data_IF_848419986364
#
_entry.id   IF_848419986364
#
_cell.length_a   1.000
_cell.length_b   1.000
_cell.length_c   1.000
_cell.angle_alpha   90.00
_cell.angle_beta   90.00
_cell.angle_gamma   90.00
#
_symmetry.space_group_name_H-M   'P 1'
#
loop_
_entity.id
_entity.type
_entity.pdbx_description
1 polymer ?
#
# COMPACT_ATOMS: atom_id res chain seq x y z
N UNK A 1 9.35 18.73 26.67
CA UNK A 1 10.40 17.74 25.65
C UNK A 1 9.40 16.49 25.75
N UNK A 2 8.71 16.03 24.26
CA UNK A 2 8.50 14.99 24.17
C UNK A 2 9.49 13.94 23.52
N UNK A 3 9.76 13.01 23.72
CA UNK A 3 10.23 11.78 23.53
C UNK A 3 10.48 11.43 22.65
N UNK A 4 11.40 11.03 21.62
CA UNK A 4 11.20 10.37 20.42
C UNK A 4 11.29 9.04 20.62
N UNK A 5 10.00 8.50 20.41
CA UNK A 5 9.61 6.74 20.60
C UNK A 5 10.48 6.62 19.30
N UNK A 6 11.27 5.71 20.13
CA UNK A 6 11.81 4.58 18.67
C UNK A 6 11.38 3.26 18.69
N UNK A 7 11.56 2.63 17.23
CA UNK A 7 10.35 1.30 16.62
C UNK A 7 10.46 0.09 17.28
N UNK A 8 11.85 0.11 18.29
CA UNK A 8 11.58 -0.92 18.69
C UNK A 8 11.21 -0.93 20.39
N UNK A 9 10.60 0.53 20.70
CA UNK A 9 9.91 0.21 21.87
C UNK A 9 8.08 0.49 21.58
N UNK A 10 7.86 0.52 20.12
CA UNK A 10 7.06 0.45 19.39
C UNK A 10 6.38 -1.16 19.96
N UNK A 11 7.46 -1.72 18.81
CA UNK A 11 7.30 -3.18 18.66
C UNK A 11 7.51 -3.98 19.85
N UNK A 12 8.35 -3.78 20.89
CA UNK A 12 8.41 -4.41 22.09
C UNK A 12 7.12 -4.27 23.21
N UNK A 13 6.23 -3.43 22.59
CA UNK A 13 4.87 -3.21 23.48
C UNK A 13 3.83 -3.72 22.42
N UNK A 14 4.16 -3.82 21.08
CA UNK A 14 3.12 -5.23 20.65
C UNK A 14 3.25 -6.25 20.62
N UNK A 15 4.33 -6.94 21.10
CA UNK A 15 4.79 -8.54 21.53
C UNK A 15 4.03 -8.30 23.27
N UNK A 16 4.20 -7.64 23.74
CA UNK A 16 3.01 -7.71 25.15
C UNK A 16 1.81 -8.10 25.18
N UNK A 17 0.36 -8.64 23.78
CA UNK A 17 -0.76 -8.43 23.49
C UNK A 17 -0.73 -9.94 22.70
N UNK A 18 0.14 -10.60 22.41
CA UNK A 18 -0.25 -12.42 22.07
C UNK A 18 -0.14 -13.20 23.39
N UNK A 19 -0.09 -13.38 24.25
CA UNK A 19 -0.29 -14.15 25.58
C UNK A 19 -1.57 -14.07 26.23
N UNK A 20 -2.20 -15.36 26.64
CA UNK A 20 -3.33 -15.53 27.74
C UNK A 20 -3.31 -14.34 28.67
N UNK A 21 -4.75 -14.02 29.44
CA UNK A 21 -5.21 -13.23 30.13
C UNK A 21 -4.17 -13.43 31.52
N UNK A 22 -4.23 -12.23 32.24
CA UNK A 22 -3.42 -12.66 33.81
C UNK A 22 -3.61 -13.02 34.68
N UNK A 23 -2.90 -14.06 35.79
CA UNK A 23 -3.00 -14.66 36.80
C UNK A 23 -2.26 -13.62 37.40
N UNK A 24 -2.60 -13.05 38.80
CA UNK A 24 -2.54 -11.97 39.29
C UNK A 24 -1.44 -13.05 40.25
N UNK A 25 -0.35 -12.33 40.12
CA UNK A 25 0.43 -12.61 41.28
C UNK A 25 1.70 -11.74 41.18
N UNK A 26 1.96 -10.98 42.73
CA UNK A 26 2.63 -10.22 43.61
C UNK A 26 4.18 -9.72 43.40
N UNK A 27 4.17 -8.74 43.69
CA UNK A 27 5.62 -7.97 44.05
C UNK A 27 6.89 -8.65 44.11
N UNK A 28 7.65 -8.75 43.87
CA UNK A 28 8.67 -7.78 44.76
C UNK A 28 10.73 -8.22 43.44
N UNK A 29 11.25 -7.19 44.26
CA UNK A 29 13.10 -6.73 43.84
C UNK A 29 13.64 -6.81 42.33
N UNK A 30 13.18 -5.09 42.20
CA UNK A 30 14.94 -3.94 42.23
C UNK A 30 15.86 -5.01 41.20
N UNK A 31 16.33 -4.23 40.49
CA UNK A 31 17.95 -4.34 40.06
C UNK A 31 18.13 -3.80 38.60
N UNK A 32 18.68 -1.92 38.83
CA UNK A 32 19.65 -1.14 38.12
C UNK A 32 20.78 -1.55 37.84
N UNK A 33 21.45 -1.79 36.31
CA UNK A 33 22.78 -1.96 36.08
C UNK A 33 22.80 -0.99 34.62
N UNK A 34 23.80 -0.42 34.47
CA UNK A 34 23.99 0.54 32.92
C UNK A 34 25.30 -0.10 32.99
N UNK A 35 26.10 0.51 31.47
CA UNK A 35 26.96 -0.13 30.89
C UNK A 35 26.73 -0.98 29.67
N UNK A 36 27.91 -0.44 28.61
CA UNK A 36 28.69 0.81 28.02
C UNK A 36 28.46 0.37 26.57
N UNK A 37 29.23 2.06 25.77
CA UNK A 37 29.06 1.83 24.75
C UNK A 37 30.16 1.30 23.99
N UNK A 38 30.50 0.62 23.44
CA UNK A 38 31.99 0.28 22.63
C UNK A 38 31.89 0.58 20.73
N UNK A 39 32.15 1.23 20.87
CA UNK A 39 32.11 1.51 18.96
C UNK A 39 33.98 1.13 18.84
N UNK A 40 34.19 0.13 17.55
CA UNK A 40 34.87 0.07 16.66
C UNK A 40 34.70 -0.95 15.89
N UNK A 41 34.16 -1.53 14.83
CA UNK A 41 34.93 -2.23 13.77
C UNK A 41 34.15 -2.07 12.32
N UNK A 42 35.09 -2.48 11.42
CA UNK A 42 34.68 -2.01 9.97
C UNK A 42 33.85 -2.94 8.92
N UNK A 43 33.35 -2.84 8.02
CA UNK A 43 32.30 -3.34 7.38
C UNK A 43 32.90 -4.15 6.54
N UNK A 44 32.19 -5.48 6.21
CA UNK A 44 32.67 -5.91 4.69
C UNK A 44 31.71 -5.36 3.48
N UNK A 45 32.33 -4.77 2.58
CA UNK A 45 31.85 -5.14 1.14
C UNK A 45 30.88 -6.13 0.58
N UNK A 46 29.78 -6.33 0.37
CA UNK A 46 28.64 -7.03 -0.32
C UNK A 46 28.06 -7.13 -1.24
N UNK A 47 28.42 -7.72 -2.30
CA UNK A 47 27.20 -8.47 -3.59
C UNK A 47 26.11 -7.73 -4.27
N UNK A 48 25.92 -7.68 -5.34
CA UNK A 48 24.75 -7.06 -5.58
C UNK A 48 23.67 -8.40 -5.32
N UNK A 49 23.21 -7.66 -4.93
CA UNK A 49 21.66 -9.23 -4.21
C UNK A 49 21.23 -9.69 -5.46
N UNK A 50 20.96 -10.91 -5.35
CA UNK A 50 19.59 -12.11 -6.44
C UNK A 50 18.93 -11.52 -5.92
N UNK A 51 18.15 -11.42 -6.51
CA UNK A 51 16.45 -11.13 -6.68
C UNK A 51 16.15 -12.30 -5.83
N UNK A 52 15.43 -12.02 -4.95
CA UNK A 52 14.59 -13.29 -3.75
C UNK A 52 13.49 -13.80 -4.86
N UNK A 53 13.46 -14.96 -5.27
CA UNK A 53 12.47 -15.42 -6.48
C UNK A 53 11.26 -15.70 -5.48
N UNK A 54 11.11 -15.77 -3.92
CA UNK A 54 9.98 -16.16 -3.14
C UNK A 54 9.27 -14.74 -3.42
N UNK A 55 9.78 -13.52 -3.87
CA UNK A 55 8.93 -12.55 -3.71
C UNK A 55 8.16 -12.20 -5.40
N UNK A 56 9.35 -12.54 -6.34
CA UNK A 56 8.35 -12.74 -7.32
C UNK A 56 6.93 -13.46 -7.81
N UNK A 57 7.25 -14.44 -6.72
CA UNK A 57 6.07 -15.81 -7.19
C UNK A 57 4.94 -15.27 -6.21
N UNK A 58 4.68 -14.23 -5.99
CA UNK A 58 3.86 -13.77 -4.81
C UNK A 58 2.53 -13.01 -6.13
N UNK A 59 3.14 -12.11 -7.01
CA UNK A 59 2.27 -11.74 -8.01
C UNK A 59 1.85 -12.66 -9.39
N UNK A 60 2.97 -13.76 -9.65
CA UNK A 60 2.84 -14.74 -10.52
C UNK A 60 1.89 -15.82 -10.59
N UNK A 61 0.63 -15.92 -11.87
CA UNK A 61 -0.20 -17.22 -11.58
C UNK A 61 -0.13 -18.23 -10.94
N UNK A 62 -0.79 -18.93 -10.05
CA UNK A 62 -0.93 -20.01 -9.35
C UNK A 62 -0.23 -21.27 -10.50
N UNK A 63 0.74 -22.41 -10.09
CA UNK A 63 1.02 -23.20 -10.90
C UNK A 63 -0.30 -24.17 -11.00
N UNK A 64 0.04 -24.89 -12.42
CA UNK A 64 -1.25 -26.06 -12.75
C UNK A 64 -2.42 -25.55 -13.16
N UNK A 65 -2.94 -24.14 -12.86
CA UNK A 65 -4.18 -23.67 -13.36
C UNK A 65 -4.24 -23.66 -15.20
N UNK A 66 -5.47 -23.67 -15.38
CA UNK A 66 -5.81 -23.47 -16.75
C UNK A 66 -5.33 -22.20 -17.46
N UNK A 67 -4.80 -21.34 -16.78
CA UNK A 67 -3.85 -20.11 -16.38
C UNK A 67 -2.55 -19.98 -16.73
N UNK A 68 -1.82 -21.14 -15.98
CA UNK A 68 -0.55 -21.44 -15.73
C UNK A 68 -0.08 -21.11 -17.30
N UNK A 69 0.25 -19.96 -17.15
CA UNK A 69 1.37 -19.44 -18.42
C UNK A 69 2.47 -20.54 -18.19
N UNK A 70 3.52 -20.70 -19.19
CA UNK A 70 4.92 -21.55 -19.00
C UNK A 70 5.68 -20.75 -18.55
N UNK A 71 5.90 -21.45 -17.25
CA UNK A 71 7.29 -20.83 -16.36
C UNK A 71 8.25 -20.23 -16.93
N UNK A 72 8.54 -19.24 -17.36
CA UNK A 72 9.24 -18.23 -17.77
C UNK A 72 8.91 -16.80 -17.55
N UNK A 73 10.37 -16.21 -17.77
CA UNK A 73 10.28 -14.34 -16.97
C UNK A 73 9.34 -13.68 -17.68
N UNK A 74 8.76 -12.98 -16.73
CA UNK A 74 7.53 -11.77 -17.31
C UNK A 74 7.74 -11.89 -18.99
N UNK A 75 6.00 -12.18 -19.01
CA UNK A 75 5.86 -12.94 -20.40
C UNK A 75 6.14 -11.88 -21.38
N UNK A 76 7.31 -12.47 -22.07
CA UNK A 76 7.76 -11.08 -22.94
C UNK A 76 7.32 -9.98 -23.66
N UNK A 77 7.17 -9.15 -23.83
CA UNK A 77 7.07 -7.61 -23.93
C UNK A 77 5.86 -8.23 -25.22
N UNK A 78 6.83 -8.95 -26.38
CA UNK A 78 6.28 -9.38 -28.04
C UNK A 78 4.33 -9.91 -27.38
N UNK A 79 4.63 -11.39 -26.67
CA UNK A 79 3.72 -11.78 -25.80
C UNK A 79 2.72 -10.82 -25.52
N UNK A 80 3.08 -9.71 -24.48
CA UNK A 80 2.11 -8.80 -24.08
C UNK A 80 1.59 -8.13 -25.33
N UNK A 81 2.33 -7.59 -25.94
CA UNK A 81 2.00 -7.04 -26.98
C UNK A 81 0.80 -7.75 -28.29
N UNK A 82 1.11 -8.78 -28.59
CA UNK A 82 0.14 -9.79 -29.61
C UNK A 82 -1.06 -10.06 -28.49
N UNK A 83 -1.15 -10.43 -27.42
CA UNK A 83 -2.70 -10.08 -26.52
C UNK A 83 -3.34 -8.92 -26.52
N UNK A 84 -2.57 -7.94 -26.03
CA UNK A 84 -3.49 -6.42 -26.51
C UNK A 84 -3.78 -5.92 -27.85
N UNK A 85 -3.06 -6.74 -29.06
CA UNK A 85 -3.95 -6.41 -30.00
C UNK A 85 -4.61 -6.95 -30.84
N UNK A 86 -5.22 -7.64 -29.77
CA UNK A 86 -6.55 -8.82 -29.76
C UNK A 86 -7.78 -7.88 -29.23
N UNK A 87 -7.35 -6.75 -28.47
CA UNK A 87 -8.39 -6.33 -27.81
C UNK A 87 -9.06 -4.96 -28.21
N UNK A 88 -10.58 -5.12 -27.52
CA UNK A 88 -10.98 -3.44 -28.15
C UNK A 88 -10.79 -2.61 -27.67
N UNK A 89 -10.43 -1.10 -27.45
CA UNK A 89 -9.48 -0.21 -27.46
C UNK A 89 -9.95 0.37 -25.81
N UNK A 90 -11.85 -0.09 -25.21
CA UNK A 90 -11.86 -0.17 -24.05
C UNK A 90 -11.21 -1.24 -23.10
N UNK A 91 -11.29 -2.44 -23.38
CA UNK A 91 -10.46 -3.33 -22.68
C UNK A 91 -8.81 -3.04 -22.36
N UNK A 92 -8.11 -3.02 -23.82
CA UNK A 92 -7.37 -2.39 -23.82
C UNK A 92 -6.75 -1.32 -22.55
N UNK A 93 -7.09 0.24 -23.07
CA UNK A 93 -7.43 0.95 -21.95
C UNK A 93 -7.80 0.59 -20.48
N UNK A 94 -8.34 -0.28 -20.29
CA UNK A 94 -8.85 -0.73 -19.04
C UNK A 94 -7.72 -1.82 -18.21
N UNK A 95 -6.56 -2.25 -19.19
CA UNK A 95 -5.62 -3.13 -18.71
C UNK A 95 -4.51 -2.74 -18.51
N UNK A 96 -4.54 -1.43 -19.22
CA UNK A 96 -3.23 -0.72 -19.33
C UNK A 96 -3.43 0.82 -18.06
N UNK A 97 -4.55 1.20 -17.51
CA UNK A 97 -4.88 1.97 -17.00
C UNK A 97 -5.22 1.63 -15.47
N UNK A 98 -4.90 0.55 -14.85
CA UNK A 98 -6.09 -0.08 -14.26
C UNK A 98 -6.62 1.12 -12.79
N UNK A 99 -5.64 1.64 -12.34
CA UNK A 99 -5.94 2.79 -11.63
C UNK A 99 -6.44 4.68 -12.05
N UNK A 100 -6.95 4.29 -13.81
CA UNK A 100 -7.45 5.42 -14.31
C UNK A 100 -6.96 7.06 -13.85
N UNK A 101 -5.95 6.84 -14.30
CA UNK A 101 -4.47 7.80 -14.02
C UNK A 101 -4.47 9.08 -15.46
N UNK A 102 -4.86 8.21 -16.03
CA UNK A 102 -4.77 9.13 -17.83
C UNK A 102 -6.60 10.11 -17.42
N UNK A 103 -7.50 9.50 -16.71
CA UNK A 103 -8.34 10.16 -17.09
C UNK A 103 -8.54 11.93 -15.95
N UNK A 104 -9.33 12.09 -15.89
CA UNK A 104 -9.34 13.52 -15.47
C UNK A 104 -9.61 13.11 -13.65
N UNK A 105 -8.81 14.02 -12.38
CA UNK A 105 -9.12 13.73 -11.26
C UNK A 105 -10.85 13.57 -11.52
N UNK A 106 -11.33 13.12 -10.28
CA UNK A 106 -12.52 13.62 -9.66
C UNK A 106 -12.98 14.68 -9.32
N UNK A 107 -13.41 15.17 -9.00
CA UNK A 107 -14.41 16.15 -8.29
C UNK A 107 -13.86 16.78 -6.84
N UNK A 108 -13.00 17.49 -6.08
CA UNK A 108 -12.03 17.45 -4.77
C UNK A 108 -13.43 17.06 -3.59
N UNK A 109 -13.37 16.46 -3.20
CA UNK A 109 -14.26 15.84 -2.22
C UNK A 109 -15.82 15.31 -2.53
N UNK A 110 -15.44 14.47 -3.83
CA UNK A 110 -16.27 13.89 -4.52
C UNK A 110 -15.61 12.67 -5.14
N UNK A 111 -15.88 11.09 -4.28
CA UNK A 111 -15.20 9.90 -5.06
C UNK A 111 -15.75 9.62 -5.88
N UNK A 112 -15.26 9.11 -7.01
CA UNK A 112 -15.22 8.21 -7.88
C UNK A 112 -15.25 6.71 -7.76
N UNK A 113 -15.86 5.59 -8.32
CA UNK A 113 -15.62 4.61 -7.91
C UNK A 113 -14.31 4.17 -8.50
N UNK A 114 -13.43 3.34 -8.53
CA UNK A 114 -12.62 2.34 -8.84
C UNK A 114 -13.13 0.75 -9.58
N UNK A 115 -12.97 0.45 -10.32
CA UNK A 115 -13.24 -0.67 -11.36
C UNK A 115 -12.25 -1.25 -11.65
N UNK A 116 -11.85 -2.31 -11.25
CA UNK A 116 -11.19 -3.95 -11.78
C UNK A 116 -10.93 -3.53 -13.10
N UNK A 117 -9.79 -4.08 -14.02
CA UNK A 117 -9.64 -4.35 -15.18
C UNK A 117 -10.69 -4.94 -16.12
N UNK A 118 -11.31 -5.11 -17.06
CA UNK A 118 -11.60 -5.61 -17.61
C UNK A 118 -11.54 -6.42 -18.89
N UNK A 119 -12.22 -7.30 -20.02
CA UNK A 119 -12.40 -7.94 -20.78
C UNK A 119 -13.73 -7.17 -21.42
N UNK A 120 -13.97 -6.51 -22.51
CA UNK A 120 -14.88 -6.40 -22.75
C UNK A 120 -15.51 -7.47 -24.31
N UNK A 121 -16.18 -8.29 -24.68
CA UNK A 121 -16.80 -9.34 -25.60
C UNK A 121 -17.89 -7.92 -26.82
N UNK A 122 -17.46 -7.22 -27.09
CA UNK A 122 -18.06 -6.39 -27.43
C UNK A 122 -19.53 -6.00 -26.98
N UNK A 123 -20.18 -6.42 -25.88
CA UNK A 123 -21.20 -5.97 -24.85
C UNK A 123 -20.42 -5.17 -23.95
N UNK A 124 -20.66 -3.81 -23.16
CA UNK A 124 -20.53 -3.63 -21.96
C UNK A 124 -20.75 -4.96 -20.69
N UNK A 125 -19.76 -5.35 -19.69
CA UNK A 125 -20.44 -5.82 -18.55
C UNK A 125 -21.64 -5.20 -17.42
N UNK A 126 -22.76 -6.59 -17.87
CA UNK A 126 -23.83 -6.11 -16.83
C UNK A 126 -23.33 -5.68 -15.79
N UNK A 127 -21.86 -5.05 -15.21
CA UNK A 127 -21.79 -4.77 -14.11
C UNK A 127 -20.46 -5.16 -14.11
N UNK A 128 -20.23 -3.34 -13.33
CA UNK A 128 -18.81 -3.15 -13.24
C UNK A 128 -18.40 -4.00 -11.70
N UNK A 129 -16.93 -4.41 -11.89
CA UNK A 129 -16.12 -5.59 -10.79
C UNK A 129 -15.54 -4.17 -10.12
N UNK A 130 -16.10 -4.04 -8.60
CA UNK A 130 -15.16 -3.23 -8.08
C UNK A 130 -13.86 -3.29 -7.47
N UNK A 131 -12.69 -2.71 -7.29
CA UNK A 131 -11.77 -2.84 -6.77
C UNK A 131 -11.62 -2.71 -5.45
N UNK A 132 -12.39 -3.57 -4.93
CA UNK A 132 -12.85 -3.53 -2.81
C UNK A 132 -11.65 -4.30 -2.07
N UNK A 133 -11.48 -4.24 -1.32
CA UNK A 133 -10.90 -5.36 -0.07
C UNK A 133 -11.72 -6.59 0.11
N UNK A 134 -11.36 -7.73 0.44
CA UNK A 134 -11.98 -8.76 0.46
C UNK A 134 -12.84 -8.64 1.66
N UNK A 135 -11.84 -7.91 2.86
CA UNK A 135 -11.75 -8.03 4.34
C UNK A 135 -11.40 -6.62 4.92
N UNK A 136 -11.94 -6.30 6.03
CA UNK A 136 -11.33 -5.77 6.98
C UNK A 136 -9.20 -5.61 7.35
N UNK A 137 -9.00 -6.92 7.21
CA UNK A 137 -7.82 -7.27 7.39
C UNK A 137 -6.88 -6.73 6.09
N UNK A 138 -7.51 -6.89 4.63
CA UNK A 138 -7.16 -6.59 3.39
C UNK A 138 -7.09 -5.51 2.81
N UNK A 139 -7.49 -4.22 3.65
CA UNK A 139 -6.83 -3.30 2.59
C UNK A 139 -5.58 -2.74 2.12
N UNK A 140 -4.13 -3.52 3.34
CA UNK A 140 -2.65 -3.55 2.48
C UNK A 140 -2.24 -3.58 1.23
N UNK A 141 -3.45 -5.40 1.45
CA UNK A 141 -3.38 -6.33 0.18
C UNK A 141 -4.04 -6.09 -1.22
N UNK A 142 -4.99 -5.06 -1.01
CA UNK A 142 -5.73 -4.62 -1.78
C UNK A 142 -4.38 -3.42 -2.78
N UNK A 143 -4.22 -2.76 -1.90
CA UNK A 143 -3.51 -1.65 -2.21
C UNK A 143 -2.35 -2.25 -3.17
N UNK A 144 -1.62 -3.02 -2.57
CA UNK A 144 -0.73 -3.62 -3.40
C UNK A 144 -0.79 -4.37 -4.82
N UNK A 145 -2.20 -5.02 -4.62
CA UNK A 145 -2.78 -5.96 -5.63
C UNK A 145 -2.80 -4.86 -6.68
N UNK A 146 -3.42 -3.41 -6.27
CA UNK A 146 -3.58 -2.85 -7.17
C UNK A 146 -2.55 -1.67 -8.39
N UNK A 147 -1.58 -2.02 -6.95
CA UNK A 147 -0.24 -0.87 -7.20
C UNK A 147 0.14 -1.92 -7.98
N UNK A 148 0.56 -3.29 -7.92
CA UNK A 148 1.09 -4.30 -8.65
C UNK A 148 0.56 -3.96 -10.34
N UNK A 149 -0.63 -4.48 -10.48
CA UNK A 149 -1.53 -4.22 -11.61
C UNK A 149 -0.89 -3.21 -12.43
N UNK A 150 -1.15 -2.09 -11.56
CA UNK A 150 -0.50 -0.71 -12.57
C UNK A 150 0.71 -0.69 -12.99
N UNK A 151 1.46 -1.44 -12.58
CA UNK A 151 3.17 -1.54 -13.19
C UNK A 151 3.38 -2.62 -13.65
N UNK A 152 2.35 -3.36 -14.11
CA UNK A 152 2.56 -5.12 -14.79
C UNK A 152 1.15 -5.36 -15.46
N UNK A 153 1.03 -4.57 -17.16
CA UNK A 153 0.14 -5.14 -17.99
C UNK A 153 -0.45 -5.97 -17.99
N UNK A 154 0.31 -7.10 -17.35
CA UNK A 154 0.07 -8.50 -17.76
C UNK A 154 -0.54 -9.32 -16.84
N UNK A 155 -0.42 -9.16 -15.90
CA UNK A 155 -1.06 -8.80 -13.88
C UNK A 155 -2.33 -8.59 -14.41
N UNK A 156 -2.72 -6.97 -15.12
CA UNK A 156 -3.52 -6.75 -14.82
C UNK A 156 -4.23 -7.40 -15.72
N UNK A 157 -4.30 -8.25 -17.17
CA UNK A 157 -4.82 -8.72 -18.60
C UNK A 157 -5.34 -9.83 -17.57
N UNK A 158 -4.33 -10.51 -16.96
CA UNK A 158 -4.61 -11.85 -16.17
C UNK A 158 -5.93 -11.61 -15.11
N UNK A 159 -5.84 -10.48 -14.23
CA UNK A 159 -6.95 -10.17 -13.28
C UNK A 159 -8.24 -9.95 -14.39
N UNK A 160 -7.93 -9.35 -15.68
CA UNK A 160 -9.58 -8.86 -16.47
C UNK A 160 -10.36 -10.09 -16.81
N UNK A 161 -9.42 -11.26 -16.97
CA UNK A 161 -10.61 -12.55 -17.40
C UNK A 161 -11.52 -13.05 -16.13
N UNK A 162 -11.05 -12.65 -14.79
CA UNK A 162 -12.33 -13.11 -14.11
C UNK A 162 -11.96 -11.75 -12.73
N UNK A 163 -12.69 -10.80 -12.49
CA UNK A 163 -11.55 -9.63 -12.32
C UNK A 163 -12.26 -9.79 -10.79
N UNK A 164 -13.22 -10.21 -10.20
CA UNK A 164 -13.49 -10.05 -8.83
C UNK A 164 -13.02 -11.49 -8.35
N UNK A 165 -12.99 -12.59 -8.65
CA UNK A 165 -12.18 -13.94 -8.19
C UNK A 165 -10.85 -13.70 -8.31
N UNK A 166 -10.36 -13.27 -9.38
CA UNK A 166 -8.83 -12.97 -9.20
C UNK A 166 -8.31 -11.77 -8.31
N UNK A 167 -9.06 -10.65 -8.68
CA UNK A 167 -8.37 -10.03 -7.64
C UNK A 167 -8.40 -10.11 -6.09
N UNK A 168 -9.89 -11.17 -5.64
CA UNK A 168 -9.83 -11.64 -4.36
C UNK A 168 -8.61 -12.68 -3.80
N UNK A 169 -8.06 -13.40 -5.21
CA UNK A 169 -7.71 -14.19 -5.05
C UNK A 169 -5.84 -13.83 -4.82
N UNK A 170 -5.37 -12.69 -5.67
CA UNK A 170 -4.52 -11.68 -5.98
C UNK A 170 -4.07 -11.49 -3.93
N UNK A 171 -5.48 -10.43 -3.74
CA UNK A 171 -5.30 -10.27 -2.35
C UNK A 171 -4.81 -10.92 -1.06
N UNK A 172 -5.56 -12.63 -1.16
CA UNK A 172 -5.48 -13.30 0.18
C UNK A 172 -3.78 -13.67 -0.20
N UNK A 173 -3.03 -13.88 -1.64
CA UNK A 173 -1.88 -13.85 -1.67
C UNK A 173 -1.00 -13.12 -1.09
N UNK A 174 -0.75 -11.69 -1.76
CA UNK A 174 -0.66 -10.84 -1.24
C UNK A 174 -0.78 -10.29 0.66
N UNK A 175 -1.38 -10.79 0.96
CA UNK A 175 -1.71 -10.61 2.53
C UNK A 175 -0.79 -11.79 3.23
N UNK A 176 -0.98 -13.28 2.76
CA UNK A 176 -0.46 -14.06 3.41
C UNK A 176 1.31 -14.14 3.06
N UNK A 177 1.62 -13.42 2.08
CA UNK A 177 2.75 -13.43 2.16
C UNK A 177 3.80 -12.12 2.80
N UNK A 178 2.69 -10.90 2.94
CA UNK A 178 2.72 -9.91 3.84
C UNK A 178 3.03 -10.68 5.25
N UNK A 179 2.74 -11.46 5.65
CA UNK A 179 2.31 -11.72 7.16
C UNK A 179 3.58 -12.64 7.76
N UNK A 180 4.27 -13.32 6.01
CA UNK A 180 5.78 -14.05 6.48
C UNK A 180 7.01 -13.43 6.19
N UNK A 181 6.66 -11.67 5.92
CA UNK A 181 7.97 -10.91 5.99
C UNK A 181 8.19 -10.08 6.94
N UNK A 182 9.48 -9.74 7.34
CA UNK A 182 9.49 -8.97 8.00
C UNK A 182 10.53 -9.50 9.07
N UNK A 183 11.32 -8.66 9.69
CA UNK A 183 12.11 -9.22 10.91
C UNK A 183 11.20 -9.43 12.01
N UNK A 184 9.89 -9.41 12.16
CA UNK A 184 8.94 -9.73 13.32
C UNK A 184 7.63 -9.92 12.64
N UNK A 185 6.90 -11.49 13.02
CA UNK A 185 6.00 -11.58 12.94
C UNK A 185 5.08 -10.95 12.74
N UNK A 186 4.24 -10.35 11.70
CA UNK A 186 3.05 -9.50 12.35
C UNK A 186 1.93 -10.64 12.51
N UNK A 187 0.63 -10.17 13.23
CA UNK A 187 -0.34 -10.91 13.22
C UNK A 187 -1.66 -10.77 12.08
N UNK A 188 -1.89 -11.90 11.59
CA UNK A 188 -2.98 -11.91 10.37
C UNK A 188 -4.19 -10.95 10.23
N UNK A 189 -4.57 -11.08 11.82
CA UNK A 189 -5.72 -9.49 12.13
C UNK A 189 -5.90 -8.51 12.36
N UNK A 190 -4.05 -8.20 12.17
CA UNK A 190 -3.69 -6.79 11.85
C UNK A 190 -3.40 -6.13 10.49
N UNK A 191 -3.88 -7.30 9.40
CA UNK A 191 -3.58 -6.97 8.11
C UNK A 191 -2.02 -6.98 7.58
N UNK A 192 -1.39 -5.88 7.00
CA UNK A 192 -0.06 -5.64 7.25
C UNK A 192 0.59 -4.87 7.17
N UNK A 193 1.76 -5.39 7.88
CA UNK A 193 2.53 -4.33 8.15
C UNK A 193 3.31 -3.62 7.53
N UNK A 194 3.91 -2.24 7.41
CA UNK A 194 4.76 -1.29 6.78
C UNK A 194 5.95 -2.10 5.58
N UNK A 195 6.63 -2.67 6.91
CA UNK A 195 7.86 -3.33 5.99
C UNK A 195 7.44 -4.46 4.93
N UNK A 196 6.62 -5.24 5.88
CA UNK A 196 6.52 -6.29 4.67
C UNK A 196 5.80 -6.00 3.80
N UNK A 197 4.78 -4.88 3.64
CA UNK A 197 3.88 -3.87 2.42
C UNK A 197 5.79 -3.70 1.33
N UNK A 198 6.41 -2.93 1.84
CA UNK A 198 7.29 -2.27 1.56
C UNK A 198 8.36 -3.68 0.76
N UNK A 199 8.45 -4.44 1.61
CA UNK A 199 9.33 -5.51 0.33
C UNK A 199 8.65 -6.13 -0.68
N UNK A 200 7.31 -6.26 -0.27
CA UNK A 200 6.33 -7.15 -0.99
C UNK A 200 6.18 -6.34 -2.57
N UNK A 201 5.73 -4.75 -2.22
CA UNK A 201 5.30 -3.83 -3.62
C UNK A 201 6.54 -3.67 -4.26
N UNK A 202 5.36 -3.85 -5.82
CA UNK A 202 6.02 -3.45 -6.65
C UNK A 202 5.54 -2.85 -7.81
N UNK A 203 5.71 -2.36 -8.28
CA UNK A 203 5.23 -0.84 -9.79
C UNK A 203 6.19 -0.55 -10.73
N UNK A 204 6.24 -1.68 -11.94
CA UNK A 204 7.45 -1.87 -12.62
C UNK A 204 8.41 -2.15 -11.83
N UNK A 205 9.55 -1.80 -12.67
CA UNK A 205 10.78 -1.74 -11.67
C UNK A 205 11.24 -0.80 -10.35
N UNK A 206 10.20 -0.46 -9.88
CA UNK A 206 10.07 0.29 -8.75
C UNK A 206 10.65 -0.47 -7.52
N UNK A 207 11.91 -0.38 -6.59
CA UNK A 207 11.56 -0.93 -5.34
C UNK A 207 11.48 0.31 -4.36
N UNK A 208 10.87 -0.78 -3.10
CA UNK A 208 10.08 0.16 -1.94
C UNK A 208 11.24 0.18 -0.92
N UNK A 209 10.93 1.20 -0.17
CA UNK A 209 11.18 1.28 1.06
C UNK A 209 9.83 1.79 1.81
N UNK A 210 10.32 2.11 3.19
CA UNK A 210 9.12 2.67 4.19
C UNK A 210 9.95 3.74 5.08
N UNK A 211 8.82 4.77 5.58
CA UNK A 211 9.72 5.52 6.63
C UNK A 211 8.32 6.07 7.37
N UNK A 212 8.03 6.54 8.71
CA UNK A 212 7.14 6.80 9.42
C UNK A 212 6.55 8.30 9.15
N UNK A 213 5.73 8.47 9.65
CA UNK A 213 4.91 9.98 9.00
C UNK A 213 4.86 10.41 10.83
N UNK A 214 5.54 10.58 11.31
CA UNK A 214 5.27 11.43 12.59
C UNK A 214 7.13 11.90 13.04
N UNK A 215 6.53 13.14 14.18
CA UNK A 215 8.05 13.74 14.66
C UNK A 215 8.42 14.49 13.53
N UNK A 216 9.66 14.95 13.60
CA UNK A 216 10.60 16.39 13.61
C UNK A 216 10.55 15.87 11.58
N UNK A 217 10.59 14.29 11.62
CA UNK A 217 11.04 13.79 10.06
C UNK A 217 9.26 13.33 9.05
N UNK A 218 7.81 13.80 9.75
CA UNK A 218 7.51 13.24 9.38
C UNK A 218 6.67 14.11 7.82
N UNK A 219 7.00 15.11 8.12
CA UNK A 219 6.44 16.49 7.12
C UNK A 219 7.73 16.28 5.62
N UNK A 220 8.49 15.52 5.88
CA UNK A 220 9.65 15.45 4.52
C UNK A 220 9.01 14.49 4.14
N UNK A 221 8.58 13.03 5.09
CA UNK A 221 8.15 11.40 4.38
C UNK A 221 7.09 11.72 3.63
N UNK A 222 5.94 12.88 4.24
CA UNK A 222 4.82 12.90 3.21
C UNK A 222 5.04 13.85 2.35
N UNK A 223 5.89 14.75 2.27
CA UNK A 223 6.41 15.34 0.98
C UNK A 223 7.03 14.38 0.17
N UNK A 224 8.03 13.57 0.31
CA UNK A 224 8.73 12.51 -0.43
C UNK A 224 7.15 11.36 -1.24
N UNK A 225 6.71 10.75 -0.62
CA UNK A 225 5.23 10.77 -0.82
C UNK A 225 4.49 11.53 -2.44
N UNK A 226 4.34 12.59 -1.50
CA UNK A 226 3.93 13.20 -2.54
C UNK A 226 4.61 13.75 -4.12
N UNK A 227 5.85 13.78 -3.96
CA UNK A 227 6.58 14.04 -4.78
C UNK A 227 6.57 12.68 -5.74
N UNK A 228 6.60 11.84 -5.39
CA UNK A 228 6.86 10.07 -6.14
C UNK A 228 5.43 10.13 -6.69
N UNK A 229 4.46 10.20 -6.04
CA UNK A 229 3.24 10.47 -6.73
C UNK A 229 2.91 11.10 -8.06
N UNK A 230 3.56 12.21 -7.86
CA UNK A 230 3.34 13.60 -9.10
C UNK A 230 4.52 13.08 -9.91
N UNK A 231 5.38 12.18 -9.68
CA UNK A 231 6.24 12.23 -10.68
C UNK A 231 5.52 10.49 -11.02
N UNK A 232 4.19 10.08 -10.96
CA UNK A 232 3.47 8.63 -11.61
C UNK A 232 3.69 7.73 -10.86
N UNK A 233 4.75 7.86 -10.03
CA UNK A 233 4.93 6.16 -8.60
C UNK A 233 4.33 5.98 -7.74
N UNK A 234 3.25 5.57 -7.87
CA UNK A 234 2.10 5.58 -6.63
C UNK A 234 3.07 4.86 -5.10
N UNK A 235 2.25 5.74 -4.16
CA UNK A 235 3.06 5.02 -2.84
C UNK A 235 1.51 4.53 -2.33
N UNK A 236 1.55 3.80 -0.99
CA UNK A 236 1.17 2.84 -0.21
C UNK A 236 1.21 3.82 0.59
N UNK A 237 -0.09 4.82 1.60
CA UNK A 237 0.12 5.24 2.65
C UNK A 237 -0.13 4.56 4.09
N UNK A 238 -0.02 4.26 4.79
CA UNK A 238 -0.44 3.80 6.27
C UNK A 238 -1.59 4.79 7.16
N UNK A 239 -2.62 4.40 7.50
CA UNK A 239 -3.27 5.64 7.80
C UNK A 239 -3.88 4.73 9.65
N UNK A 240 -3.99 6.12 10.26
CA UNK A 240 -4.10 5.53 11.80
C UNK A 240 -4.74 6.89 12.57
N UNK A 241 -4.26 7.11 13.63
CA UNK A 241 -4.62 8.08 14.84
C UNK A 241 -4.40 8.63 15.25
N UNK A 242 -4.19 9.25 16.03
CA UNK A 242 -2.87 10.01 16.62
C UNK A 242 -2.10 9.67 17.65
N UNK A 243 -1.52 9.51 18.12
CA UNK A 243 -0.57 9.51 20.02
C UNK A 243 -0.61 10.47 21.09
N UNK A 244 -1.38 11.27 20.57
CA UNK A 244 -2.45 12.11 21.31
C UNK A 244 -3.54 11.45 22.22
N UNK A 245 -4.00 10.41 21.46
CA UNK A 245 -4.84 9.19 21.93
C UNK A 245 -4.25 8.22 22.92
N UNK A 246 -3.17 8.17 22.93
CA UNK A 246 -2.54 6.91 23.16
C UNK A 246 -1.70 6.11 22.05
N UNK A 247 -0.58 5.52 22.66
CA UNK A 247 -0.27 4.56 21.24
C UNK A 247 -0.81 3.59 20.61
N UNK A 248 -1.89 3.16 20.88
CA UNK A 248 -2.77 2.45 20.37
C UNK A 248 -3.68 2.47 19.36
N UNK A 249 -3.59 4.03 19.61
CA UNK A 249 -4.36 4.92 18.22
C UNK A 249 -3.36 5.43 17.29
N UNK A 250 -2.19 5.25 17.51
CA UNK A 250 -1.24 5.81 16.39
C UNK A 250 -0.46 4.27 15.70
N UNK A 251 -0.99 3.02 16.00
CA UNK A 251 -1.08 2.09 15.10
C UNK A 251 -1.77 1.98 13.97
N UNK A 252 -0.61 1.70 12.98
CA UNK A 252 -1.40 1.76 11.61
C UNK A 252 -2.56 0.57 11.36
N UNK A 253 -3.74 1.10 10.81
CA UNK A 253 -5.05 0.76 11.21
C UNK A 253 -5.31 0.48 9.57
N UNK A 254 -5.33 1.20 8.42
CA UNK A 254 -5.54 0.65 7.35
C UNK A 254 -5.08 1.94 6.53
N UNK A 255 -4.77 1.21 4.82
CA UNK A 255 -3.92 1.47 4.23
C UNK A 255 -4.99 2.19 2.85
N UNK A 256 -3.66 3.23 2.19
CA UNK A 256 -4.98 3.54 1.45
C UNK A 256 -3.49 3.84 -0.06
N UNK A 257 -3.87 4.31 -0.91
CA UNK A 257 -3.01 4.41 -2.60
C UNK A 257 -2.82 5.80 -2.80
N UNK A 258 -1.80 6.64 -2.44
CA UNK A 258 -1.44 7.88 -2.95
C UNK A 258 -1.01 7.61 -4.50
N UNK A 259 -1.81 8.84 -5.58
CA UNK A 259 -1.17 9.00 -7.02
C UNK A 259 -1.56 10.22 -7.26
N UNK A 260 -0.77 10.43 -8.76
CA UNK A 260 -1.32 11.47 -9.27
C UNK A 260 -1.58 11.19 -10.81
N UNK A 261 -2.60 12.27 -10.99
CA UNK A 261 -3.21 12.19 -12.57
C UNK A 261 -2.18 12.88 -13.22
N UNK A 262 -2.37 12.26 -15.20
CA UNK A 262 -1.44 13.73 -16.07
C UNK A 262 -2.64 15.12 -15.94
N UNK A 263 -1.91 15.76 -15.78
CA UNK A 263 -2.77 17.54 -15.58
C UNK A 263 -3.06 17.32 -13.85
N UNK A 264 -2.92 16.93 -12.81
CA UNK A 264 -2.97 17.22 -11.75
C UNK A 264 -1.78 18.34 -11.04
N UNK A 265 -0.86 18.38 -11.82
CA UNK A 265 0.20 19.03 -11.10
C UNK A 265 0.50 20.98 -11.03
N UNK A 266 -0.32 21.40 -10.42
CA UNK A 266 -0.26 22.81 -10.40
C UNK A 266 0.00 23.64 -9.18
N UNK A 267 -0.18 25.10 -9.03
CA UNK A 267 -0.30 25.95 -7.83
C UNK A 267 -1.40 25.70 -6.72
N UNK A 268 -1.95 24.50 -5.83
CA UNK A 268 -3.06 24.21 -5.44
C UNK A 268 -3.05 22.90 -5.74
N UNK A 269 -2.49 21.80 -6.87
CA UNK A 269 -2.54 21.04 -6.78
C UNK A 269 -3.21 19.77 -6.59
N UNK A 270 -3.74 18.47 -6.29
CA UNK A 270 -4.64 17.63 -6.09
C UNK A 270 -3.79 16.14 -6.40
N UNK A 271 -3.73 15.56 -5.34
CA UNK A 271 -3.34 14.39 -5.10
C UNK A 271 -4.41 13.41 -4.97
N UNK A 272 -4.42 12.33 -5.72
CA UNK A 272 -5.58 11.10 -6.04
C UNK A 272 -5.32 10.50 -4.52
N UNK A 273 -6.49 9.85 -3.89
CA UNK A 273 -6.22 8.70 -2.58
C UNK A 273 -6.77 7.59 -3.06
N UNK A 274 -6.83 6.35 -3.42
CA UNK A 274 -7.59 5.39 -3.80
C UNK A 274 -7.60 4.45 -2.39
N UNK A 275 -9.06 4.95 -2.23
CA UNK A 275 -10.02 4.13 -0.30
C UNK A 275 -10.04 2.73 -0.73
N UNK A 276 -9.34 1.52 -0.30
CA UNK A 276 -9.96 0.20 -1.05
C UNK A 276 -11.11 -0.43 -0.05
N UNK A 277 -12.06 0.08 0.94
CA UNK A 277 -13.35 -0.45 1.87
C UNK A 277 -14.31 0.24 1.09
N UNK A 278 -14.27 1.15 0.28
CA UNK A 278 -15.18 1.60 -0.82
C UNK A 278 -14.90 1.47 -1.92
N UNK A 279 -13.67 1.08 -2.41
CA UNK A 279 -13.55 1.12 -3.87
C UNK A 279 -13.70 2.29 -4.57
N UNK A 280 -13.31 3.61 -4.13
CA UNK A 280 -13.16 5.13 -4.70
C UNK A 280 -11.80 5.22 -4.51
N UNK A 281 -11.72 6.53 -5.41
CA UNK A 281 -11.10 7.16 -5.62
C UNK A 281 -11.36 8.80 -5.09
N UNK A 282 -10.42 9.65 -4.37
CA UNK A 282 -10.86 10.91 -3.62
C UNK A 282 -9.91 11.63 -4.59
N UNK A 283 -9.92 12.70 -4.91
CA UNK A 283 -9.24 13.99 -5.21
C UNK A 283 -9.13 14.57 -3.72
N UNK A 284 -7.97 15.06 -3.10
CA UNK A 284 -7.76 16.05 -2.23
C UNK A 284 -6.59 16.68 -2.56
N UNK A 285 -6.87 18.06 -1.86
CA UNK A 285 -6.02 19.11 -2.40
C UNK A 285 -4.54 18.61 -1.76
N UNK A 286 -3.62 19.17 -2.67
CA UNK A 286 -2.04 18.30 -2.11
C UNK A 286 -1.79 19.35 -0.36
N UNK A 287 -1.91 20.22 -0.85
CA UNK A 287 -1.79 21.18 0.64
C UNK A 287 -2.62 20.92 1.81
N UNK A 288 -3.90 20.55 1.98
CA UNK A 288 -4.29 19.63 2.80
C UNK A 288 -3.79 18.37 3.16
N UNK A 289 -3.45 17.66 2.50
CA UNK A 289 -2.84 16.39 2.61
C UNK A 289 -1.63 16.55 3.73
N UNK A 290 -0.95 17.67 2.90
CA UNK A 290 0.99 18.03 3.70
C UNK A 290 0.74 19.14 5.42
N UNK A 291 -0.74 19.47 5.32
CA UNK A 291 -1.04 20.60 6.44
C UNK A 291 -2.36 20.07 6.64
N UNK A 292 -2.68 19.10 7.18
CA UNK A 292 -4.20 19.28 7.95
C UNK A 292 -4.53 19.67 8.89
N UNK A 293 -3.94 20.48 9.68
CA UNK A 293 -3.97 21.40 10.71
C UNK A 293 -4.59 22.28 10.38
N UNK A 294 -4.33 23.34 9.45
CA UNK A 294 -4.64 24.46 8.87
C UNK A 294 -6.18 24.04 8.31
N UNK A 295 -6.59 22.72 8.49
CA UNK A 295 -8.18 22.84 7.20
C UNK A 295 -9.50 22.94 7.81
N UNK A 296 -10.36 23.30 7.33
CA UNK A 296 -11.42 23.68 7.88
C UNK A 296 -12.02 22.39 8.69
N UNK A 297 -13.34 22.18 9.21
CA UNK A 297 -13.98 21.01 9.75
C UNK A 297 -14.53 20.49 8.44
N UNK A 298 -14.68 20.60 7.65
CA UNK A 298 -15.12 20.18 6.34
C UNK A 298 -13.80 19.22 5.70
N UNK A 299 -13.57 20.46 5.41
CA UNK A 299 -11.86 19.60 4.73
C UNK A 299 -11.49 18.16 5.06
N UNK A 300 -11.46 19.05 6.43
CA UNK A 300 -10.87 17.32 7.63
C UNK A 300 -11.57 16.01 7.49
N UNK A 301 -13.09 16.41 7.30
CA UNK A 301 -14.16 15.25 7.09
C UNK A 301 -13.84 14.28 6.03
N UNK A 302 -13.64 15.12 4.78
CA UNK A 302 -13.30 14.91 3.47
C UNK A 302 -11.71 14.29 3.53
N UNK A 303 -10.87 14.82 3.98
CA UNK A 303 -9.30 14.29 4.31
C UNK A 303 -9.60 12.74 5.03
N UNK A 304 -10.20 13.13 6.55
CA UNK A 304 -10.69 11.88 7.16
C UNK A 304 -11.26 10.32 6.13
N UNK A 305 -12.32 10.80 5.39
CA UNK A 305 -13.12 9.84 4.49
C UNK A 305 -12.03 9.16 3.11
N UNK A 306 -10.92 10.14 3.07
CA UNK A 306 -10.15 9.29 1.51
C UNK A 306 -8.94 8.78 2.33
N UNK A 307 -8.81 8.72 3.64
CA UNK A 307 -7.46 8.03 4.47
C UNK A 307 -8.52 6.64 5.01
N UNK A 308 -9.67 6.42 4.36
CA UNK A 308 -10.76 5.32 5.12
C UNK A 308 -10.97 5.20 6.78
N UNK A 309 -11.67 6.54 6.75
CA UNK A 309 -12.11 7.16 8.50
C UNK A 309 -10.78 7.07 9.33
N UNK A 310 -9.48 7.11 8.95
CA UNK A 310 -9.02 7.82 10.03
C UNK A 310 -8.12 9.51 9.92
N UNK A 311 -7.82 9.75 10.95
CA UNK A 311 -7.44 11.40 10.50
C UNK A 311 -6.11 11.67 10.26
N UNK A 312 -4.93 10.55 10.30
CA UNK A 312 -4.03 10.79 9.93
C UNK A 312 -2.68 9.50 9.08
N UNK A 313 -1.89 10.31 8.19
CA UNK A 313 -1.29 9.29 8.07
C UNK A 313 0.07 8.91 8.69
N UNK A 314 0.45 7.78 9.05
CA UNK A 314 1.29 7.44 10.18
C UNK A 314 2.84 6.95 9.38
N UNK A 315 2.72 6.21 8.26
CA UNK A 315 3.72 5.84 7.62
C UNK A 315 3.62 5.68 6.28
N UNK A 316 4.53 5.69 5.72
CA UNK A 316 4.62 5.53 3.89
C UNK A 316 5.31 4.65 3.33
N UNK A 317 4.81 4.20 2.30
CA UNK A 317 5.90 2.62 1.46
C UNK A 317 6.29 3.53 0.25
N UNK A 318 7.96 4.32 0.39
CA UNK A 318 8.63 4.98 -0.63
C UNK A 318 9.09 4.13 -1.48
N UNK A 319 8.91 4.97 -2.94
CA UNK A 319 10.32 4.23 -4.14
C UNK A 319 11.88 4.65 -3.51
N UNK A 320 12.67 3.89 -3.80
CA UNK A 320 13.71 3.26 -3.33
C UNK A 320 15.05 4.33 -4.63
#
# INVERSE_FOLDING_TARGET
>A
MPGSLRLTDLLARLHVFTGAPPQVRTADDAGLDAGGLDADRPGPAGSAGAVDGTLARVFAPPPGGPDAAPAGPTASSSGLRAALAGLGDASRASVLDPLGLSRPAPPVFRPAPVTLPFLADGAAPAAPAWARQVDETTCGAAVLSLLAMAGDPWLALQVARDPARRFAALQHRVHRACARTGPVPWPLRLGTAPWAAASVARFGDVRYTHGVVGGASGARVLRQAVRAASAGIPVPLFTGGDLRGGWQTAVPRHVVLLTAGAGDQGAGGVVRVYEPSSATMHAVPTALLLDPDAATERDRAALTAALGHWPHVVWAVLPR
#
